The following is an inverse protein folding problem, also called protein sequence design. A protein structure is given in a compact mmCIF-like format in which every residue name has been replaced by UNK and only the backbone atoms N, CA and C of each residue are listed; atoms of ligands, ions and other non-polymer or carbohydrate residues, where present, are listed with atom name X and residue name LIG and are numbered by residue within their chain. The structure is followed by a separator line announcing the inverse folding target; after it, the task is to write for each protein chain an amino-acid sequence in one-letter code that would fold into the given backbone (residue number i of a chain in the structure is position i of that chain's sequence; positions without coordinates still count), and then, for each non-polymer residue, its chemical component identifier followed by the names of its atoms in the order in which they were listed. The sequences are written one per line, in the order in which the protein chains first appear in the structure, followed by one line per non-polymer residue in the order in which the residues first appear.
data_IF_937270108083
#
_entry.id   IF_937270108083
#
_cell.length_a   1.000
_cell.length_b   1.000
_cell.length_c   1.000
_cell.angle_alpha   90.00
_cell.angle_beta   90.00
_cell.angle_gamma   90.00
#
_symmetry.space_group_name_H-M   'P 1'
#
loop_
_entity.id
_entity.type
_entity.pdbx_description
1 polymer ?
#
# COMPACT_ATOMS: atom_id res chain seq x y z
N UNK A 1 -36.45 -43.06 -29.12
CA UNK A 1 -35.17 -43.01 -29.13
C UNK A 1 -34.14 -42.05 -29.32
N UNK A 2 -34.22 -41.76 -30.42
CA UNK A 2 -32.79 -40.97 -31.08
C UNK A 2 -33.00 -39.60 -30.86
N UNK A 3 -34.06 -39.00 -30.40
CA UNK A 3 -33.93 -37.55 -30.35
C UNK A 3 -33.19 -37.30 -28.94
N UNK A 4 -33.63 -38.37 -27.74
CA UNK A 4 -33.17 -38.36 -26.53
C UNK A 4 -32.03 -37.68 -26.20
N UNK A 5 -30.93 -39.19 -27.00
CA UNK A 5 -29.58 -39.07 -27.15
C UNK A 5 -29.24 -38.30 -27.92
N UNK A 6 -29.76 -37.69 -28.54
CA UNK A 6 -28.77 -36.15 -29.11
C UNK A 6 -28.77 -35.20 -28.17
N UNK A 7 -30.14 -34.55 -27.52
CA UNK A 7 -30.15 -34.06 -26.83
C UNK A 7 -29.35 -33.60 -25.46
N UNK A 8 -29.06 -35.17 -24.87
CA UNK A 8 -28.19 -35.64 -23.72
C UNK A 8 -26.94 -35.06 -24.21
N UNK A 9 -26.19 -35.19 -25.13
CA UNK A 9 -24.65 -35.03 -26.01
C UNK A 9 -24.89 -33.64 -26.31
N UNK A 10 -25.67 -33.06 -26.57
CA UNK A 10 -25.85 -31.36 -26.80
C UNK A 10 -25.73 -31.03 -25.40
N UNK A 11 -26.00 -31.63 -24.18
CA UNK A 11 -26.51 -30.72 -22.98
C UNK A 11 -24.61 -31.21 -22.08
N UNK A 12 -24.52 -32.09 -22.26
CA UNK A 12 -22.73 -32.64 -22.53
C UNK A 12 -21.89 -32.00 -22.99
N UNK A 13 -22.12 -31.80 -24.27
CA UNK A 13 -20.86 -30.79 -24.81
C UNK A 13 -21.13 -29.14 -24.32
N UNK A 14 -22.41 -28.39 -23.58
CA UNK A 14 -22.08 -27.53 -23.22
C UNK A 14 -21.34 -27.71 -22.07
N UNK A 15 -21.69 -28.46 -21.16
CA UNK A 15 -21.27 -28.49 -19.88
C UNK A 15 -20.03 -29.05 -19.65
N UNK A 16 -19.06 -29.04 -21.00
CA UNK A 16 -17.81 -29.15 -20.52
C UNK A 16 -17.17 -28.05 -21.59
N UNK A 17 -17.89 -27.16 -22.25
CA UNK A 17 -17.35 -25.71 -22.40
C UNK A 17 -17.33 -24.63 -21.06
N UNK A 18 -17.77 -25.34 -20.14
CA UNK A 18 -17.70 -24.12 -19.07
C UNK A 18 -16.35 -24.66 -18.41
N UNK A 19 -15.44 -25.73 -18.65
CA UNK A 19 -14.19 -25.60 -17.64
C UNK A 19 -12.66 -25.24 -17.83
N UNK A 20 -13.35 -24.87 -19.68
CA UNK A 20 -11.96 -24.56 -20.44
C UNK A 20 -11.00 -23.14 -19.99
N UNK A 21 -11.29 -22.71 -19.22
CA UNK A 21 -11.24 -21.31 -18.82
C UNK A 21 -10.08 -20.82 -17.55
N UNK A 22 -9.54 -21.64 -16.79
CA UNK A 22 -9.05 -21.40 -15.42
C UNK A 22 -7.42 -20.68 -15.94
N UNK A 23 -6.87 -21.81 -16.96
CA UNK A 23 -5.30 -21.30 -17.51
C UNK A 23 -5.38 -20.10 -17.75
N UNK A 24 -6.55 -19.14 -18.54
CA UNK A 24 -6.68 -18.24 -19.51
C UNK A 24 -6.32 -17.03 -18.29
N UNK A 25 -7.37 -17.05 -17.57
CA UNK A 25 -7.24 -15.93 -16.19
C UNK A 25 -5.96 -15.77 -15.40
N UNK A 26 -4.83 -16.83 -15.52
CA UNK A 26 -3.91 -17.03 -14.95
C UNK A 26 -2.35 -16.47 -15.79
N UNK A 27 -2.77 -15.39 -16.52
CA UNK A 27 -1.28 -15.04 -17.68
C UNK A 27 -1.46 -13.86 -16.29
N UNK A 28 0.07 -13.95 -15.98
CA UNK A 28 0.43 -12.88 -15.07
C UNK A 28 0.73 -11.57 -16.30
N UNK A 29 0.51 -10.41 -15.84
CA UNK A 29 1.31 -9.35 -16.45
C UNK A 29 2.54 -9.24 -17.32
N UNK A 30 2.28 -9.25 -18.10
CA UNK A 30 3.79 -9.14 -18.65
C UNK A 30 4.67 -7.84 -18.04
N UNK A 31 5.77 -8.39 -17.30
CA UNK A 31 6.71 -6.81 -16.75
C UNK A 31 6.05 -7.15 -15.49
N UNK A 32 5.42 -7.71 -14.53
CA UNK A 32 5.10 -7.72 -13.41
C UNK A 32 5.21 -8.87 -12.67
N UNK A 33 6.87 -9.13 -12.40
CA UNK A 33 7.10 -10.46 -11.73
C UNK A 33 6.76 -10.25 -10.23
N UNK A 34 5.83 -11.72 -9.74
CA UNK A 34 5.55 -11.96 -8.43
C UNK A 34 6.63 -12.60 -7.70
N UNK A 35 6.94 -11.54 -6.60
CA UNK A 35 8.23 -12.42 -5.65
C UNK A 35 7.66 -13.65 -5.11
N UNK A 36 8.52 -14.67 -5.32
CA UNK A 36 8.21 -16.34 -4.69
C UNK A 36 9.02 -16.65 -3.76
N UNK A 37 10.23 -16.06 -3.81
CA UNK A 37 11.55 -16.91 -3.25
C UNK A 37 11.64 -16.36 -1.71
N UNK A 38 12.02 -16.89 -1.10
CA UNK A 38 12.59 -16.12 0.31
C UNK A 38 13.87 -15.18 0.15
N UNK A 39 14.77 -15.11 -0.92
CA UNK A 39 15.24 -13.97 -1.42
C UNK A 39 14.95 -12.33 -2.23
N UNK A 40 13.80 -13.13 -2.95
CA UNK A 40 12.79 -12.07 -3.56
C UNK A 40 12.03 -11.29 -2.54
N UNK A 41 11.39 -11.61 -1.44
CA UNK A 41 11.04 -11.02 -0.60
C UNK A 41 11.64 -10.54 0.40
N UNK A 42 12.90 -10.76 0.64
CA UNK A 42 13.76 -9.87 1.54
C UNK A 42 13.94 -8.56 0.45
N UNK A 43 14.43 -8.75 -0.77
CA UNK A 43 14.54 -7.30 -1.37
C UNK A 43 13.69 -7.07 -1.80
N UNK A 44 12.51 -6.92 -1.76
CA UNK A 44 11.16 -6.24 -1.95
C UNK A 44 11.07 -5.72 -0.02
N UNK A 45 11.05 -5.98 0.82
CA UNK A 45 11.47 -5.54 2.06
C UNK A 45 12.38 -4.79 2.44
N UNK A 46 13.40 -5.08 2.08
CA UNK A 46 14.33 -4.12 1.27
C UNK A 46 13.96 -2.44 1.44
N UNK A 47 13.54 -2.75 -0.02
CA UNK A 47 12.89 -1.83 -0.65
C UNK A 47 11.61 -1.03 -0.11
N UNK A 48 11.09 -1.58 0.43
CA UNK A 48 10.62 -1.12 1.54
C UNK A 48 10.60 0.01 2.45
N UNK A 49 11.71 -0.61 3.50
CA UNK A 49 12.71 -0.06 4.61
C UNK A 49 13.21 1.44 3.54
N UNK A 50 13.68 1.15 2.50
CA UNK A 50 14.18 2.24 1.61
C UNK A 50 12.85 3.61 1.37
N UNK A 51 11.97 3.39 0.95
CA UNK A 51 10.49 3.50 1.04
C UNK A 51 10.17 4.38 1.74
N UNK A 52 10.35 4.22 3.52
CA UNK A 52 9.86 4.76 4.17
C UNK A 52 9.93 6.35 4.38
N UNK A 53 8.92 6.99 3.99
CA UNK A 53 8.55 8.43 4.18
C UNK A 53 9.67 8.91 5.04
N UNK A 54 11.00 9.97 5.09
CA UNK A 54 11.00 10.72 6.42
C UNK A 54 10.31 12.12 6.65
N UNK A 55 8.84 12.32 5.95
CA UNK A 55 8.19 12.95 6.08
C UNK A 55 7.83 13.43 7.61
N UNK A 56 8.40 12.35 8.53
CA UNK A 56 7.64 13.18 10.21
C UNK A 56 8.33 14.49 10.59
N UNK A 57 9.77 14.98 9.76
CA UNK A 57 9.75 16.19 9.80
C UNK A 57 9.32 17.00 9.27
N UNK A 58 8.38 16.96 8.15
CA UNK A 58 7.56 17.89 7.99
C UNK A 58 6.17 18.18 8.89
N UNK A 59 6.31 17.71 9.62
CA UNK A 59 5.39 18.46 11.00
C UNK A 59 6.14 19.12 11.94
N UNK A 60 7.36 19.05 11.93
CA UNK A 60 8.64 20.07 12.31
C UNK A 60 7.97 21.72 11.88
N UNK A 61 7.62 21.65 10.35
CA UNK A 61 7.08 22.80 10.24
C UNK A 61 5.68 23.43 10.63
N UNK A 62 5.46 22.79 11.11
CA UNK A 62 4.09 23.17 12.26
C UNK A 62 4.26 23.38 13.73
N UNK A 63 5.67 23.54 14.12
CA UNK A 63 6.53 24.02 15.49
C UNK A 63 6.43 25.35 15.21
N UNK A 64 7.06 25.91 16.62
CA UNK A 64 7.23 27.22 16.88
C UNK A 64 9.16 27.27 16.55
N UNK A 65 9.70 25.84 16.07
CA UNK A 65 10.70 25.29 16.07
C UNK A 65 11.66 26.22 15.19
N UNK A 66 10.73 26.50 13.77
CA UNK A 66 11.06 26.39 12.79
C UNK A 66 10.86 28.65 12.07
N UNK A 67 11.55 28.70 11.46
CA UNK A 67 11.11 30.52 11.09
C UNK A 67 11.48 30.58 9.35
N UNK A 68 10.10 30.74 8.64
CA UNK A 68 10.58 30.89 6.93
C UNK A 68 10.69 32.50 6.99
N UNK A 69 12.10 32.68 6.99
CA UNK A 69 12.70 33.66 6.05
C UNK A 69 12.34 33.79 4.71
N UNK A 70 11.65 35.24 4.11
CA UNK A 70 10.91 35.77 3.29
C UNK A 70 11.71 36.02 1.82
N UNK A 71 12.86 36.04 1.87
CA UNK A 71 13.36 36.26 0.22
C UNK A 71 13.99 35.52 -0.27
N UNK A 72 14.73 34.46 0.01
CA UNK A 72 15.91 33.62 -0.36
C UNK A 72 15.22 32.62 -1.45
N UNK A 73 14.24 31.59 -1.43
CA UNK A 73 13.74 30.87 -2.05
C UNK A 73 12.51 30.78 -2.41
N UNK A 74 11.44 31.83 -2.72
CA UNK A 74 10.08 31.53 -3.28
C UNK A 74 9.26 30.71 -3.58
N UNK A 75 10.07 29.43 -4.21
CA UNK A 75 9.36 28.31 -5.18
C UNK A 75 9.38 27.55 -3.66
N UNK A 76 10.62 27.28 -3.21
CA UNK A 76 10.69 26.40 -2.10
C UNK A 76 9.72 27.03 -0.87
N UNK A 77 9.37 28.15 -1.12
CA UNK A 77 8.74 28.98 0.56
C UNK A 77 7.10 28.60 0.09
N UNK A 78 7.02 28.39 -1.22
CA UNK A 78 5.41 28.35 -1.40
C UNK A 78 5.74 26.61 -1.60
N UNK A 79 5.75 26.37 -1.46
CA UNK A 79 5.69 24.51 -1.61
C UNK A 79 5.48 24.13 0.21
N UNK A 80 5.99 24.94 1.16
CA UNK A 80 5.88 24.58 2.60
C UNK A 80 5.12 25.54 3.08
N UNK A 81 4.26 26.53 2.67
CA UNK A 81 3.97 27.72 3.24
C UNK A 81 2.61 27.12 3.65
N UNK A 82 1.67 26.25 3.02
CA UNK A 82 0.31 25.90 3.21
C UNK A 82 0.57 25.09 4.73
N UNK A 83 1.60 24.11 4.44
CA UNK A 83 2.15 23.19 5.66
C UNK A 83 2.38 24.41 7.31
N UNK A 84 3.36 25.43 7.20
CA UNK A 84 3.25 26.00 8.02
C UNK A 84 2.28 26.85 8.37
N UNK A 85 1.64 27.70 7.35
CA UNK A 85 0.21 28.21 7.73
C UNK A 85 -1.05 27.32 8.74
N UNK A 86 -0.52 26.12 8.91
CA UNK A 86 -1.78 25.47 9.01
C UNK A 86 -3.01 25.27 8.27
N UNK A 87 -3.05 25.52 6.97
CA UNK A 87 -4.00 24.91 6.00
C UNK A 87 -4.47 23.84 6.09
N UNK A 88 -5.91 23.25 6.11
CA UNK A 88 -6.13 22.20 5.79
C UNK A 88 -6.41 21.87 4.41
N UNK A 89 -6.25 22.63 3.64
CA UNK A 89 -6.33 22.59 2.26
C UNK A 89 -5.02 22.95 1.49
N UNK A 90 -4.79 22.03 0.38
CA UNK A 90 -3.32 21.85 -0.03
C UNK A 90 -4.51 22.79 -1.42
N UNK A 91 -4.23 24.25 -1.60
CA UNK A 91 -5.24 24.92 -2.51
C UNK A 91 -4.98 24.65 -3.74
N UNK A 92 -3.31 24.64 -4.10
CA UNK A 92 -3.11 23.80 -5.67
C UNK A 92 -2.25 22.50 -5.75
N UNK A 93 -1.83 22.20 -6.69
CA UNK A 93 -1.36 20.79 -7.07
C UNK A 93 0.49 21.05 -6.73
N UNK A 94 0.58 21.96 -6.52
CA UNK A 94 2.27 22.66 -6.18
C UNK A 94 2.59 22.68 -4.45
N UNK A 95 1.75 22.71 -3.71
CA UNK A 95 2.08 22.48 -2.28
C UNK A 95 2.24 20.63 -1.84
N UNK A 96 3.55 20.74 -1.36
CA UNK A 96 4.26 19.23 -0.93
C UNK A 96 3.21 18.58 0.16
N UNK A 97 2.02 17.64 -0.23
CA UNK A 97 1.96 17.05 0.51
C UNK A 97 2.40 16.00 1.56
N UNK A 98 1.76 15.66 2.62
CA UNK A 98 3.03 14.66 4.04
C UNK A 98 3.03 13.21 3.16
N UNK A 99 3.04 13.20 2.17
CA UNK A 99 3.63 11.95 1.57
C UNK A 99 2.64 10.64 1.69
N UNK A 100 1.24 10.87 1.83
CA UNK A 100 0.39 10.06 1.51
C UNK A 100 0.55 8.69 1.07
N UNK A 101 0.97 8.82 -0.19
CA UNK A 101 1.02 7.50 -1.25
C UNK A 101 2.23 6.89 -0.88
N UNK A 102 3.11 7.41 -0.42
CA UNK A 102 4.20 6.54 0.18
C UNK A 102 4.15 5.83 1.32
N UNK A 103 3.44 6.10 1.81
CA UNK A 103 2.93 5.34 3.41
C UNK A 103 1.97 4.17 2.92
N UNK A 104 1.34 4.21 1.99
CA UNK A 104 0.03 3.03 1.39
C UNK A 104 1.19 2.38 0.49
N UNK A 105 2.47 2.48 -0.21
CA UNK A 105 3.11 2.20 -0.91
C UNK A 105 4.06 0.81 0.27
N UNK A 106 4.15 1.50 1.14
CA UNK A 106 5.00 0.25 2.31
C UNK A 106 3.97 -0.76 2.82
N UNK A 107 2.85 0.22 2.85
CA UNK A 107 1.57 -0.81 2.89
C UNK A 107 1.28 -2.05 2.18
N UNK A 108 1.40 -1.59 1.20
CA UNK A 108 1.17 -1.95 -0.31
C UNK A 108 1.85 -3.47 -0.56
N UNK A 109 3.11 -3.23 -0.06
CA UNK A 109 4.14 -4.19 -0.48
C UNK A 109 4.03 -4.92 1.08
N UNK A 110 4.12 -5.01 2.45
CA UNK A 110 4.20 -5.34 3.73
C UNK A 110 2.56 -6.13 3.13
N UNK A 111 1.57 -6.00 2.78
CA UNK A 111 0.46 -6.57 2.67
C UNK A 111 0.60 -7.43 1.41
N UNK A 112 1.43 -7.19 0.57
CA UNK A 112 1.56 -8.63 -0.44
C UNK A 112 2.28 -9.93 0.50
N UNK A 113 3.44 -9.46 0.72
CA UNK A 113 4.39 -10.58 1.68
C UNK A 113 3.62 -10.99 2.83
N UNK A 114 2.60 -10.46 3.62
CA UNK A 114 1.43 -11.08 4.86
C UNK A 114 0.81 -11.85 3.74
N UNK A 115 0.05 -12.14 2.70
CA UNK A 115 -0.93 -12.76 1.50
C UNK A 115 -0.44 -13.89 1.10
N UNK A 116 1.26 -13.88 1.07
CA UNK A 116 2.11 -14.96 0.22
C UNK A 116 2.93 -15.38 1.13
N UNK A 117 2.75 -15.20 2.69
CA UNK A 117 3.64 -15.76 3.50
C UNK A 117 4.16 -17.36 3.84
N UNK A 118 2.94 -18.19 3.36
CA UNK A 118 3.04 -19.36 3.12
C UNK A 118 3.02 -20.03 1.64
N UNK A 119 3.46 -19.46 0.82
CA UNK A 119 3.58 -19.50 -0.21
C UNK A 119 4.97 -19.52 -0.40
N UNK A 120 5.53 -18.69 0.57
CA UNK A 120 7.49 -18.48 0.24
C UNK A 120 8.07 -19.39 -0.19
N UNK A 121 8.96 -19.94 -1.25
CA UNK A 121 9.50 -20.89 -1.79
C UNK A 121 11.57 -20.49 -1.49
N UNK A 122 11.81 -21.51 -1.17
CA UNK A 122 13.50 -21.48 -0.98
C UNK A 122 13.43 -20.47 0.43
N UNK A 123 13.40 -20.82 1.12
CA UNK A 123 13.00 -20.42 2.63
C UNK A 123 12.57 -21.65 3.56
N UNK A 124 13.24 -21.81 4.58
CA UNK A 124 13.21 -22.15 5.99
C UNK A 124 11.73 -21.56 6.45
N UNK A 125 11.06 -22.35 7.70
CA UNK A 125 9.94 -21.97 8.06
C UNK A 125 10.32 -20.66 9.37
N UNK A 126 11.37 -20.56 9.81
CA UNK A 126 12.25 -19.32 10.97
C UNK A 126 12.20 -18.46 9.98
N UNK A 127 12.88 -18.51 8.37
CA UNK A 127 12.55 -17.33 7.55
C UNK A 127 11.88 -16.74 7.43
N UNK A 128 10.47 -17.74 6.46
CA UNK A 128 9.23 -17.51 6.41
C UNK A 128 8.49 -16.63 7.42
N UNK A 129 8.56 -17.28 9.01
CA UNK A 129 8.44 -16.57 10.14
C UNK A 129 8.97 -14.90 10.34
N UNK A 130 9.93 -14.57 9.70
CA UNK A 130 11.01 -13.64 9.74
C UNK A 130 10.24 -12.31 9.15
N UNK A 131 10.08 -13.34 7.76
CA UNK A 131 9.46 -11.70 6.78
C UNK A 131 8.56 -11.09 7.09
N UNK A 132 7.76 -12.28 7.30
CA UNK A 132 6.22 -11.92 8.20
C UNK A 132 5.85 -11.07 8.60
N UNK A 133 6.97 -11.34 10.41
CA UNK A 133 6.94 -10.55 11.05
C UNK A 133 7.60 -9.00 10.85
N UNK A 134 8.73 -9.34 9.79
CA UNK A 134 9.05 -7.43 9.11
C UNK A 134 7.80 -6.97 8.76
N UNK A 135 7.34 -7.38 8.03
CA UNK A 135 6.02 -6.96 6.98
C UNK A 135 4.75 -6.82 7.83
N UNK A 136 4.51 -7.82 8.76
CA UNK A 136 3.48 -7.06 9.91
C UNK A 136 3.99 -5.83 10.28
N UNK A 137 5.17 -5.67 10.91
CA UNK A 137 5.91 -4.84 11.72
C UNK A 137 5.84 -3.28 11.23
N UNK A 138 6.03 -3.40 9.99
CA UNK A 138 5.81 -1.81 8.17
C UNK A 138 4.62 -2.01 8.51
N UNK A 139 3.83 -2.38 8.24
CA UNK A 139 2.52 -2.44 8.06
C UNK A 139 1.55 -1.47 9.49
N UNK A 140 1.84 -1.91 10.45
CA UNK A 140 1.97 -1.41 11.90
C UNK A 140 2.39 -0.09 12.10
N UNK A 141 3.74 -0.02 11.63
CA UNK A 141 4.79 1.24 11.47
C UNK A 141 3.81 2.32 10.37
N UNK A 142 3.37 2.18 9.14
CA UNK A 142 3.11 2.73 8.40
C UNK A 142 1.75 3.45 9.15
N UNK A 143 0.70 2.24 9.03
CA UNK A 143 -0.61 3.11 9.54
C UNK A 143 -0.10 3.58 11.13
N UNK A 144 0.63 3.64 12.43
CA UNK A 144 0.90 4.71 13.45
C UNK A 144 1.44 5.92 12.86
N UNK A 145 2.14 5.87 12.38
CA UNK A 145 2.46 7.04 11.59
C UNK A 145 1.26 7.84 10.74
N UNK A 146 0.79 7.18 9.90
CA UNK A 146 -1.09 7.78 9.31
C UNK A 146 -1.75 8.20 10.12
N UNK A 147 -1.93 7.55 10.91
CA UNK A 147 -3.06 8.38 12.68
C UNK A 147 -2.79 9.44 12.69
N UNK A 148 -1.24 9.16 13.31
CA UNK A 148 -0.54 10.45 14.20
C UNK A 148 -0.68 11.91 13.16
N UNK A 149 -0.71 11.42 11.93
CA UNK A 149 -0.45 12.83 10.68
C UNK A 149 -1.70 13.03 10.47
N UNK A 150 -2.90 12.04 9.86
CA UNK A 150 -3.88 13.16 9.30
C UNK A 150 -5.38 12.58 10.60
N UNK A 151 -5.33 11.70 11.46
CA UNK A 151 -6.28 11.46 12.16
C UNK A 151 -6.78 12.74 13.47
N UNK A 152 -7.81 12.84 12.90
CA UNK A 152 -8.22 13.88 14.63
C UNK A 152 -7.85 12.61 15.63
N UNK A 153 -7.37 13.62 17.05
CA UNK A 153 -7.23 13.02 18.16
C UNK A 153 -8.55 12.34 18.62
N UNK A 154 -8.53 11.24 19.27
CA UNK A 154 -9.43 10.66 19.44
C UNK A 154 -10.58 11.19 20.53
N UNK A 155 -9.73 12.04 21.63
CA UNK A 155 -10.70 12.98 22.49
C UNK A 155 -12.10 13.83 21.68
N UNK A 156 -11.05 14.69 20.60
CA UNK A 156 -11.74 15.57 19.75
C UNK A 156 -12.45 15.27 18.18
N UNK A 157 -12.73 13.28 18.46
CA UNK A 157 -13.51 13.24 17.25
C UNK A 157 -14.71 12.36 17.75
N UNK A 158 -15.42 12.23 17.21
CA UNK A 158 -17.13 11.34 16.90
C UNK A 158 -16.44 9.54 16.69
N UNK A 159 -16.41 8.47 16.96
CA UNK A 159 -16.06 8.07 16.86
C UNK A 159 -16.89 6.79 15.96
N UNK A 160 -18.23 7.36 15.85
CA UNK A 160 -19.48 6.91 14.96
C UNK A 160 -19.67 7.70 13.83
N UNK A 161 -18.81 8.95 13.91
CA UNK A 161 -19.08 9.69 12.48
C UNK A 161 -17.97 10.31 11.69
N UNK A 162 -16.67 10.07 12.30
CA UNK A 162 -15.45 10.09 12.10
C UNK A 162 -14.78 8.85 11.37
N UNK A 163 -14.47 9.17 9.81
CA UNK A 163 -14.04 7.96 9.29
C UNK A 163 -12.15 7.67 9.29
N UNK A 164 -12.17 6.48 9.66
CA UNK A 164 -10.58 6.01 9.86
C UNK A 164 -9.98 6.45 8.73
N UNK A 165 -8.57 5.93 8.62
CA UNK A 165 -7.79 6.66 7.76
C UNK A 165 -8.00 5.03 7.20
#
# INVERSE_FOLDING_TARGET
MKNKCFNIAWLIAILLSFTACNDFLDIQPVGKVMPKTGQEIRDLLTEAYSAIPSDRGMATFRSDELTLEGEQNQESLNSYLDIWCWNDVAPDQTTLSFGWQRYYYVNYIANSVIENKDNITEATQAERNQLAGEAYMLRAYMHFILVNLYAAPYTHCNPSATKGI
#
